data_IF_939993562500
#
_entry.id   IF_939993562500
#
_cell.length_a   1.000
_cell.length_b   1.000
_cell.length_c   1.000
_cell.angle_alpha   90.00
_cell.angle_beta   90.00
_cell.angle_gamma   90.00
#
_symmetry.space_group_name_H-M   'P 1'
#
loop_
_entity.id
_entity.type
_entity.pdbx_description
1 polymer ?
#
# COMPACT_ATOMS: atom_id res chain seq x y z
N UNK A 1 -26.36 -5.83 10.91
CA UNK A 1 -26.61 -4.48 11.50
C UNK A 1 -25.88 -3.33 10.49
N UNK A 2 -26.34 -2.12 10.64
CA UNK A 2 -25.74 -1.18 9.81
C UNK A 2 -24.75 -0.85 10.39
N UNK A 3 -23.84 -0.41 10.02
CA UNK A 3 -22.39 0.18 10.88
C UNK A 3 -21.77 0.97 9.55
N UNK A 4 -21.47 2.21 10.06
CA UNK A 4 -20.67 3.39 9.44
C UNK A 4 -19.16 3.40 9.55
N UNK A 5 -18.35 3.03 8.74
CA UNK A 5 -16.42 3.32 8.81
C UNK A 5 -16.03 3.47 7.64
N UNK A 6 -14.74 4.02 8.02
CA UNK A 6 -14.21 4.22 6.81
C UNK A 6 -13.39 3.11 5.78
N UNK A 7 -13.32 3.35 4.56
CA UNK A 7 -12.70 2.94 3.57
C UNK A 7 -11.58 2.97 2.53
N UNK A 8 -10.53 2.13 2.03
CA UNK A 8 -9.91 2.84 1.40
C UNK A 8 -9.99 1.25 -0.25
N UNK A 9 -10.23 2.11 -1.03
CA UNK A 9 -10.91 0.66 -2.40
C UNK A 9 -9.60 0.43 -3.27
N UNK A 10 -9.75 -1.15 -2.62
CA UNK A 10 -8.37 -1.68 -3.28
C UNK A 10 -8.38 -2.36 -4.14
N UNK A 11 -9.48 -2.64 -5.03
CA UNK A 11 -10.13 -3.34 -5.98
C UNK A 11 -11.42 -3.27 -6.32
N UNK A 12 -11.83 -2.70 -7.70
CA UNK A 12 -13.21 -2.71 -8.15
C UNK A 12 -13.71 -3.69 -9.32
N UNK A 13 -14.14 -4.60 -9.59
CA UNK A 13 -15.01 -5.67 -10.33
C UNK A 13 -16.12 -5.17 -11.00
N UNK A 14 -16.63 -5.32 -12.02
CA UNK A 14 -17.89 -5.41 -13.11
C UNK A 14 -18.56 -6.50 -12.16
N UNK A 15 -20.12 -6.27 -11.90
CA UNK A 15 -20.93 -7.45 -11.63
C UNK A 15 -22.16 -7.08 -12.30
N UNK A 16 -22.57 -7.81 -12.93
CA UNK A 16 -23.60 -7.53 -13.90
C UNK A 16 -24.02 -6.33 -14.68
N UNK A 17 -25.03 -5.66 -15.23
CA UNK A 17 -25.13 -4.70 -15.46
C UNK A 17 -24.67 -3.28 -15.41
N UNK A 18 -25.21 -3.28 -14.02
CA UNK A 18 -25.24 -1.70 -13.35
C UNK A 18 -24.59 -2.19 -11.78
N UNK A 19 -23.98 -2.91 -11.54
CA UNK A 19 -23.50 -3.27 -10.08
C UNK A 19 -21.66 -3.86 -10.34
N UNK A 20 -21.49 -3.35 -9.00
CA UNK A 20 -19.50 -3.29 -8.81
C UNK A 20 -19.44 -4.50 -7.66
N UNK A 21 -18.96 -5.07 -7.68
CA UNK A 21 -18.21 -5.75 -6.11
C UNK A 21 -16.56 -4.78 -5.71
N UNK A 22 -16.35 -3.94 -5.04
CA UNK A 22 -15.19 -3.23 -4.83
C UNK A 22 -15.12 -4.24 -3.60
N UNK A 23 -13.55 -4.21 -3.54
CA UNK A 23 -12.49 -4.95 -2.57
C UNK A 23 -12.24 -3.82 -1.51
N UNK A 24 -12.48 -3.68 -0.44
CA UNK A 24 -12.23 -2.38 0.19
C UNK A 24 -11.57 -3.05 1.21
N UNK A 25 -10.47 -2.24 2.05
CA UNK A 25 -9.71 -2.26 3.41
C UNK A 25 -10.27 -1.14 4.29
N UNK A 26 -11.14 -1.67 5.25
CA UNK A 26 -12.15 -0.47 6.05
C UNK A 26 -11.53 -0.52 7.33
N UNK A 27 -11.57 0.47 8.48
CA UNK A 27 -10.97 0.66 9.54
C UNK A 27 -11.77 -0.56 10.67
N UNK A 28 -13.29 -0.67 10.54
CA UNK A 28 -13.47 -1.73 11.46
C UNK A 28 -13.69 -3.55 11.24
N UNK A 29 -13.40 -3.83 10.01
CA UNK A 29 -13.81 -5.12 9.45
C UNK A 29 -12.90 -5.41 9.07
N UNK A 30 -11.03 -4.54 8.53
CA UNK A 30 -10.56 -5.12 7.36
C UNK A 30 -10.39 -5.49 5.55
N UNK A 31 -9.90 -6.25 5.45
CA UNK A 31 -9.91 -6.14 3.68
C UNK A 31 -11.41 -6.97 4.08
N UNK A 32 -12.52 -6.36 2.78
CA UNK A 32 -13.83 -7.72 2.34
C UNK A 32 -13.93 -7.07 1.30
N UNK A 33 -15.14 -8.24 0.58
CA UNK A 33 -15.82 -7.65 -0.50
C UNK A 33 -17.06 -7.04 -0.20
N UNK A 34 -17.16 -6.15 -1.03
CA UNK A 34 -18.83 -5.65 -1.12
C UNK A 34 -19.10 -5.44 -2.64
N UNK A 35 -21.19 -5.69 -2.17
CA UNK A 35 -21.59 -5.83 -3.86
C UNK A 35 -22.27 -4.04 -3.54
N UNK A 36 -21.94 -3.24 -4.60
CA UNK A 36 -22.51 -2.14 -4.36
C UNK A 36 -23.63 -1.97 -6.20
N UNK A 37 -24.61 -2.02 -5.76
CA UNK A 37 -25.89 -2.11 -6.73
C UNK A 37 -26.09 -0.98 -7.17
N UNK A 38 -26.42 -0.49 -8.62
CA UNK A 38 -27.41 0.33 -9.56
C UNK A 38 -26.05 1.67 -9.21
N UNK A 39 -24.76 1.46 -9.55
CA UNK A 39 -24.14 2.03 -8.98
C UNK A 39 -23.26 2.91 -10.73
N UNK A 40 -23.46 1.60 -11.22
CA UNK A 40 -23.05 1.46 -13.07
C UNK A 40 -24.44 2.03 -13.61
N UNK A 41 -24.88 3.20 -14.05
CA UNK A 41 -25.60 3.70 -15.14
C UNK A 41 -25.79 3.53 -16.79
N UNK A 42 -25.72 2.47 -17.39
CA UNK A 42 -25.94 2.46 -19.08
C UNK A 42 -26.76 3.42 -19.00
N UNK A 43 -26.73 4.68 -19.26
CA UNK A 43 -27.98 5.90 -20.10
C UNK A 43 -27.66 7.29 -19.96
N UNK A 44 -27.94 7.93 -20.94
CA UNK A 44 -27.74 9.66 -21.27
C UNK A 44 -28.72 10.20 -19.77
N UNK A 45 -29.42 9.89 -18.81
CA UNK A 45 -29.99 11.15 -18.13
C UNK A 45 -29.11 10.51 -16.30
N UNK A 46 -28.29 10.04 -16.22
CA UNK A 46 -27.55 10.21 -14.74
C UNK A 46 -26.72 11.38 -14.56
N UNK A 47 -27.47 12.20 -13.81
CA UNK A 47 -26.34 13.13 -12.98
C UNK A 47 -25.07 13.07 -12.54
N UNK A 48 -24.57 12.09 -11.75
CA UNK A 48 -23.73 11.45 -11.20
C UNK A 48 -23.39 9.96 -11.44
N UNK A 49 -22.16 10.07 -12.19
CA UNK A 49 -21.46 8.52 -12.23
C UNK A 49 -20.82 8.34 -11.05
N UNK A 50 -21.48 7.23 -10.16
CA UNK A 50 -20.93 7.22 -9.05
C UNK A 50 -20.21 6.40 -8.83
N UNK A 51 -20.21 5.51 -9.76
CA UNK A 51 -18.71 4.25 -10.32
C UNK A 51 -17.60 4.86 -10.21
N UNK A 52 -17.39 6.45 -10.70
CA UNK A 52 -16.16 7.09 -10.71
C UNK A 52 -15.58 7.25 -10.18
N UNK A 53 -16.29 7.47 -8.54
CA UNK A 53 -15.83 7.47 -7.47
C UNK A 53 -14.93 6.50 -6.56
N UNK A 54 -15.39 5.66 -7.01
CA UNK A 54 -15.11 4.08 -6.63
C UNK A 54 -13.31 3.59 -7.53
N UNK A 55 -13.02 4.73 -7.33
CA UNK A 55 -11.39 4.30 -7.63
C UNK A 55 -10.40 3.58 -7.32
N UNK A 56 -9.31 2.28 -7.36
CA UNK A 56 -8.65 2.32 -6.76
C UNK A 56 -8.08 3.65 -5.92
N UNK A 57 -7.72 2.89 -4.58
CA UNK A 57 -7.21 4.12 -3.53
C UNK A 57 -7.76 5.22 -3.16
N UNK A 58 -9.57 5.57 -3.57
CA UNK A 58 -10.69 6.13 -3.11
C UNK A 58 -10.72 5.81 -1.37
N UNK A 59 -11.01 7.39 -0.96
CA UNK A 59 -10.90 7.15 0.67
C UNK A 59 -12.42 7.68 0.78
N UNK A 60 -13.21 6.76 1.51
CA UNK A 60 -14.26 6.71 1.92
C UNK A 60 -14.68 6.19 2.80
N UNK A 61 -15.98 7.05 3.50
CA UNK A 61 -17.12 7.27 4.12
C UNK A 61 -18.01 5.94 3.93
N UNK A 62 -18.35 5.09 4.59
CA UNK A 62 -19.47 3.94 3.89
C UNK A 62 -20.58 3.29 5.27
N UNK A 63 -21.13 3.10 4.53
CA UNK A 63 -22.56 2.64 5.49
C UNK A 63 -22.44 1.09 5.16
N UNK A 64 -22.31 0.29 5.92
CA UNK A 64 -22.08 -1.30 5.23
C UNK A 64 -23.27 -1.90 5.90
N UNK A 65 -24.06 -2.87 5.66
CA UNK A 65 -24.47 -3.77 5.91
C UNK A 65 -23.63 -5.50 6.57
N UNK A 66 -23.38 -5.52 7.86
CA UNK A 66 -21.98 -6.42 8.05
C UNK A 66 -23.11 -7.72 8.48
N UNK A 67 -22.31 -9.03 7.84
CA UNK A 67 -23.18 -10.42 8.24
C UNK A 67 -21.79 -10.94 8.33
N UNK A 68 -21.90 -11.43 9.86
CA UNK A 68 -20.24 -12.68 10.08
C UNK A 68 -19.89 -13.27 9.04
N UNK A 69 -21.26 -14.20 8.53
CA UNK A 69 -20.81 -15.23 7.76
C UNK A 69 -21.34 -15.38 6.36
N UNK A 70 -20.77 -14.18 6.03
CA UNK A 70 -20.85 -14.01 4.10
C UNK A 70 -19.58 -13.58 3.70
N UNK A 71 -19.70 -14.00 2.87
CA UNK A 71 -17.78 -13.50 2.34
C UNK A 71 -17.98 -12.26 1.21
N UNK A 72 -19.39 -12.14 0.98
CA UNK A 72 -19.92 -10.65 0.44
C UNK A 72 -20.91 -9.73 1.21
N UNK A 73 -20.38 -8.96 1.28
CA UNK A 73 -21.32 -7.90 2.32
C UNK A 73 -21.67 -6.96 1.38
N UNK A 74 -22.57 -6.17 1.81
CA UNK A 74 -23.63 -4.89 1.06
C UNK A 74 -22.85 -3.34 1.74
N UNK A 75 -22.81 -2.94 0.64
CA UNK A 75 -22.58 -0.82 1.14
C UNK A 75 -24.06 -0.67 0.75
N UNK A 76 -24.80 0.30 1.61
CA UNK A 76 -25.96 0.77 1.43
C UNK A 76 -25.57 1.92 0.81
N UNK A 77 -24.72 3.25 1.79
CA UNK A 77 -23.96 4.24 1.30
C UNK A 77 -22.85 4.76 1.13
N UNK A 78 -22.37 5.72 0.76
CA UNK A 78 -20.90 5.96 0.06
C UNK A 78 -20.67 7.67 -0.29
N UNK A 79 -19.91 7.78 0.57
CA UNK A 79 -19.22 9.06 0.24
C UNK A 79 -17.71 9.10 -0.20
N UNK A 80 -17.39 10.20 -0.91
CA UNK A 80 -16.02 10.68 -0.66
C UNK A 80 -15.41 10.75 0.39
N UNK A 81 -14.68 10.52 1.14
CA UNK A 81 -14.05 10.85 2.45
C UNK A 81 -12.71 12.16 2.46
N UNK A 82 -11.83 12.11 1.16
CA UNK A 82 -10.76 12.73 0.65
C UNK A 82 -11.27 12.66 -0.58
N UNK A 83 -10.67 14.13 -1.03
CA UNK A 83 -10.36 14.35 -2.87
C UNK A 83 -9.29 14.87 -2.47
N UNK A 84 -8.78 13.70 -3.87
CA UNK A 84 -7.15 13.95 -3.70
C UNK A 84 -6.81 15.07 -4.81
N UNK A 85 -5.76 16.13 -5.28
CA UNK A 85 -5.64 17.05 -5.77
C UNK A 85 -4.47 16.57 -7.05
N UNK A 86 -3.43 15.84 -6.75
CA UNK A 86 -2.46 15.24 -7.40
C UNK A 86 -2.35 13.87 -7.98
N UNK A 87 -2.53 12.41 -6.84
CA UNK A 87 -2.51 11.61 -6.98
C UNK A 87 -3.14 11.04 -8.06
N UNK A 88 -4.34 11.59 -8.72
CA UNK A 88 -4.77 10.86 -9.72
C UNK A 88 -4.95 11.70 -11.31
N UNK A 89 -3.76 12.68 -11.25
CA UNK A 89 -2.75 13.65 -12.29
C UNK A 89 -1.86 13.52 -12.43
N UNK A 90 -1.01 12.92 -11.27
CA UNK A 90 0.44 12.66 -11.56
C UNK A 90 0.96 11.44 -11.64
N UNK A 91 1.80 11.10 -13.06
CA UNK A 91 1.96 9.84 -13.06
C UNK A 91 3.01 9.20 -11.73
N UNK A 92 4.15 9.50 -11.55
CA UNK A 92 4.75 9.23 -10.43
C UNK A 92 3.85 9.18 -8.75
N UNK A 93 2.99 9.91 -8.89
CA UNK A 93 1.84 9.93 -7.64
C UNK A 93 0.82 8.87 -7.51
N UNK A 94 0.64 8.72 -8.63
CA UNK A 94 -0.24 7.75 -9.36
C UNK A 94 0.03 6.43 -8.95
N UNK A 95 1.30 6.37 -9.33
CA UNK A 95 2.17 5.06 -10.02
C UNK A 95 2.49 4.37 -8.57
N UNK A 96 3.11 5.24 -7.35
CA UNK A 96 3.24 5.10 -5.83
C UNK A 96 1.41 4.46 -4.98
N UNK A 97 0.58 5.49 -5.65
CA UNK A 97 -0.26 5.07 -4.85
C UNK A 97 -0.84 3.67 -4.95
N UNK A 98 -0.67 3.24 -6.37
CA UNK A 98 -1.23 2.14 -6.93
C UNK A 98 -0.64 0.96 -6.39
N UNK A 99 1.41 0.79 -6.28
CA UNK A 99 1.48 0.17 -5.95
C UNK A 99 1.69 -0.11 -4.11
N UNK A 100 1.44 0.85 -3.53
CA UNK A 100 0.46 0.60 -2.06
C UNK A 100 -0.24 -0.07 -1.95
N UNK A 101 -1.77 0.09 -2.83
CA UNK A 101 -2.63 -0.45 -2.99
C UNK A 101 -2.60 -1.74 -3.98
N UNK A 102 -1.76 -2.30 -4.23
CA UNK A 102 -1.48 -3.71 -4.39
C UNK A 102 -0.63 -4.38 -3.45
N UNK A 103 0.67 -3.94 -2.76
CA UNK A 103 0.90 -4.07 -2.00
C UNK A 103 0.08 -5.01 -0.61
N UNK A 104 -0.59 -3.81 -0.19
CA UNK A 104 -1.98 -4.03 0.74
C UNK A 104 -2.94 -5.52 0.49
N UNK A 105 -3.03 -5.47 -1.21
CA UNK A 105 -3.84 -6.59 -1.61
C UNK A 105 -3.41 -8.00 -1.20
N UNK A 106 -1.78 -8.08 -1.54
CA UNK A 106 -0.96 -9.17 -1.46
C UNK A 106 -0.56 -9.52 -0.04
N UNK A 107 -0.57 -8.74 1.46
CA UNK A 107 0.00 -8.86 2.62
C UNK A 107 -1.46 -8.74 3.43
N UNK A 108 -2.60 -8.43 3.26
CA UNK A 108 -3.64 -8.73 3.66
C UNK A 108 -4.74 -9.69 3.97
N UNK A 109 -4.67 -10.79 4.57
CA UNK A 109 -5.97 -11.69 4.68
C UNK A 109 -6.90 -10.91 4.76
N UNK A 110 -8.33 -11.88 3.93
CA UNK A 110 -10.02 -11.08 4.24
C UNK A 110 -9.90 -11.43 5.97
N UNK A 111 -10.76 -10.27 5.82
CA UNK A 111 -11.40 -10.18 7.24
C UNK A 111 -10.55 -9.94 8.92
N UNK A 112 -9.35 -9.77 8.30
CA UNK A 112 -8.07 -9.09 9.15
C UNK A 112 -7.93 -7.88 9.67
N UNK A 113 -8.82 -7.79 10.97
CA UNK A 113 -8.48 -6.15 11.26
C UNK A 113 -7.35 -5.58 11.33
N UNK A 114 -6.96 -4.46 11.35
CA UNK A 114 -5.43 -3.96 11.14
C UNK A 114 -5.88 -2.54 11.42
N UNK A 115 -6.53 -1.96 12.37
CA UNK A 115 -6.61 -0.58 12.34
C UNK A 115 -5.63 0.12 12.11
N UNK A 116 -4.46 0.02 12.63
CA UNK A 116 -2.98 0.94 12.83
C UNK A 116 -2.48 0.94 11.44
N UNK A 117 -2.93 -0.36 10.98
CA UNK A 117 -1.95 -0.15 9.17
C UNK A 117 -3.11 0.66 8.64
N UNK A 118 -3.94 0.37 8.74
CA UNK A 118 -5.56 1.17 7.92
C UNK A 118 -5.05 3.01 7.94
N UNK A 119 -5.03 3.56 9.20
CA UNK A 119 -4.37 4.68 9.45
C UNK A 119 -3.72 5.58 9.18
N UNK A 120 -1.82 4.61 8.92
CA UNK A 120 -0.83 4.72 8.42
C UNK A 120 -1.52 4.68 6.99
N UNK A 121 -1.90 3.82 6.34
CA UNK A 121 -2.26 4.04 4.82
C UNK A 121 -3.29 5.04 4.44
N UNK A 122 -4.13 5.58 4.88
CA UNK A 122 -4.85 6.95 4.65
C UNK A 122 -3.99 7.72 5.04
N UNK A 123 -2.92 8.00 5.80
CA UNK A 123 -2.24 9.14 5.87
C UNK A 123 -1.09 9.32 5.24
N UNK A 124 -0.99 8.18 4.45
CA UNK A 124 0.33 7.79 3.26
C UNK A 124 -0.13 8.61 2.31
N UNK A 125 -1.20 8.13 2.15
CA UNK A 125 -1.83 8.32 1.16
C UNK A 125 -2.49 10.11 0.35
N UNK A 126 -2.56 10.43 1.67
CA UNK A 126 -3.05 12.01 2.25
C UNK A 126 -1.85 12.53 1.52
N UNK A 127 -0.26 12.28 2.26
CA UNK A 127 0.57 12.32 2.74
C UNK A 127 1.48 12.51 0.99
N UNK A 128 1.39 11.62 0.24
CA UNK A 128 1.54 11.61 -1.09
C UNK A 128 0.88 12.71 -2.22
N UNK A 129 -0.37 12.65 -1.41
CA UNK A 129 -1.18 13.90 -2.22
C UNK A 129 -0.70 15.39 -2.38
N UNK A 130 -0.07 15.73 -0.97
CA UNK A 130 0.85 16.56 -0.42
C UNK A 130 1.82 17.17 -1.01
N UNK A 131 2.97 15.90 -1.88
CA UNK A 131 3.98 15.71 -1.79
C UNK A 131 4.45 16.10 -3.57
N UNK A 132 5.58 17.01 -3.66
CA UNK A 132 6.06 17.26 -4.95
C UNK A 132 6.73 15.88 -5.51
N UNK A 133 6.36 15.54 -6.74
CA UNK A 133 6.20 13.71 -7.15
C UNK A 133 7.74 13.84 -7.48
N UNK A 134 8.99 14.99 -7.79
CA UNK A 134 10.60 14.51 -7.77
C UNK A 134 11.23 14.26 -6.11
N UNK A 135 10.04 14.60 -4.93
CA UNK A 135 10.44 13.54 -3.43
C UNK A 135 9.93 12.36 -3.37
N UNK A 136 9.38 11.92 -4.17
CA UNK A 136 8.66 10.43 -3.62
C UNK A 136 9.47 9.51 -4.18
N UNK A 137 10.79 9.66 -4.51
CA UNK A 137 11.86 8.32 -4.73
C UNK A 137 11.85 7.39 -4.03
N UNK A 138 11.90 8.24 -2.79
CA UNK A 138 12.02 6.75 -0.94
C UNK A 138 10.43 6.08 -0.84
N UNK A 139 9.59 6.24 -1.31
CA UNK A 139 7.78 6.32 -0.56
C UNK A 139 7.78 4.66 -0.60
N UNK A 140 7.84 4.24 -2.11
CA UNK A 140 7.59 2.70 -1.99
C UNK A 140 8.13 2.08 -0.76
N UNK A 141 9.52 2.23 -0.95
CA UNK A 141 10.37 1.47 0.38
C UNK A 141 9.96 1.58 1.65
N UNK A 142 9.64 2.91 2.31
CA UNK A 142 9.30 3.52 3.19
C UNK A 142 7.56 2.51 3.34
N UNK A 143 6.77 2.85 2.43
CA UNK A 143 5.61 2.42 2.48
C UNK A 143 5.67 0.70 2.80
N UNK A 144 6.76 -0.58 2.15
CA UNK A 144 6.93 -1.46 1.97
C UNK A 144 7.48 -1.67 3.40
N UNK A 145 8.41 -1.06 4.06
CA UNK A 145 8.94 -1.42 5.55
C UNK A 145 7.86 -1.34 6.54
N UNK A 146 7.00 -0.20 6.45
CA UNK A 146 5.86 0.13 7.27
C UNK A 146 4.87 -0.80 7.26
N UNK A 147 4.67 -1.31 6.29
CA UNK A 147 3.48 -2.72 6.14
C UNK A 147 4.29 -3.74 6.71
N UNK A 148 5.43 -3.53 6.67
CA UNK A 148 6.15 -5.01 7.30
C UNK A 148 5.92 -4.83 8.51
N UNK A 149 6.25 -3.96 9.39
CA UNK A 149 6.43 -3.40 10.79
C UNK A 149 5.01 -4.00 11.73
N UNK A 150 4.08 -3.02 11.20
CA UNK A 150 2.46 -3.17 10.97
C UNK A 150 2.27 -4.97 10.91
N UNK A 151 2.45 -5.68 10.70
CA UNK A 151 2.33 -6.88 10.48
C UNK A 151 2.87 -7.88 11.14
N UNK A 152 4.15 -7.23 11.76
CA UNK A 152 4.66 -8.10 12.60
C UNK A 152 6.24 -8.79 11.75
N UNK A 153 6.48 -8.05 10.80
CA UNK A 153 7.72 -8.47 10.22
C UNK A 153 8.55 -7.32 10.36
N UNK A 154 9.17 -6.32 11.77
CA UNK A 154 9.90 -5.54 11.60
C UNK A 154 11.51 -6.08 11.36
N UNK A 155 12.32 -5.52 10.87
CA UNK A 155 13.60 -5.49 10.52
C UNK A 155 14.25 -5.00 12.24
N UNK A 156 14.93 -5.33 12.87
CA UNK A 156 15.79 -5.14 13.95
C UNK A 156 17.17 -4.73 13.69
N UNK A 157 17.67 -3.87 14.57
CA UNK A 157 18.82 -2.93 14.18
C UNK A 157 19.06 -1.88 13.59
N UNK A 158 20.11 -1.53 12.94
CA UNK A 158 20.60 -0.22 12.03
C UNK A 158 21.90 -0.59 11.61
N UNK A 159 22.18 -0.11 10.62
CA UNK A 159 23.68 -0.03 9.80
C UNK A 159 24.34 0.91 10.33
N UNK A 160 25.81 0.08 11.16
CA UNK A 160 27.05 0.44 11.47
C UNK A 160 28.13 0.10 10.91
N UNK A 161 29.24 0.24 11.27
CA UNK A 161 30.75 -0.17 10.64
C UNK A 161 30.78 -1.71 11.20
N UNK A 162 29.73 -1.85 12.38
CA UNK A 162 29.94 -3.07 12.60
C UNK A 162 29.07 -3.89 12.62
N UNK A 163 27.86 -3.15 12.02
CA UNK A 163 26.78 -4.35 11.30
C UNK A 163 26.23 -3.87 9.80
N UNK A 164 27.70 -4.38 9.01
CA UNK A 164 27.61 -3.52 7.37
C UNK A 164 26.50 -4.27 6.99
N UNK A 165 26.27 -5.74 7.23
CA UNK A 165 25.11 -6.86 6.50
C UNK A 165 23.96 -7.03 6.66
N UNK A 166 23.13 -6.86 6.17
CA UNK A 166 21.69 -7.68 6.39
C UNK A 166 21.42 -8.89 6.46
N UNK A 167 20.56 -9.59 7.15
CA UNK A 167 20.14 -10.73 7.01
C UNK A 167 19.07 -10.80 6.58
N UNK A 168 18.79 -11.79 5.50
CA UNK A 168 16.98 -11.29 5.43
C UNK A 168 15.91 -12.55 6.15
N UNK A 169 17.01 -14.05 6.06
CA UNK A 169 16.18 -15.13 7.12
C UNK A 169 15.83 -14.24 8.59
N UNK A 170 16.54 -13.50 9.44
CA UNK A 170 16.86 -13.48 10.82
C UNK A 170 16.72 -11.85 10.63
N UNK A 171 16.15 -11.08 9.71
CA UNK A 171 15.04 -9.71 9.57
C UNK A 171 16.24 -8.58 10.61
N UNK A 172 17.45 -8.94 10.86
CA UNK A 172 18.70 -8.11 11.66
C UNK A 172 19.55 -7.59 10.64
N UNK A 173 20.42 -6.64 11.39
CA UNK A 173 21.73 -5.79 11.06
C UNK A 173 22.43 -6.99 11.67
N UNK A 174 23.78 -7.38 10.86
CA UNK A 174 24.63 -8.10 11.34
C UNK A 174 26.07 -7.79 10.61
N UNK A 175 26.99 -8.29 11.60
CA UNK A 175 28.76 -8.26 11.31
C UNK A 175 28.98 -9.32 10.18
N UNK A 176 28.25 -10.53 9.87
CA UNK A 176 28.89 -11.27 9.22
C UNK A 176 27.84 -11.39 7.89
N UNK A 177 28.78 -11.19 6.82
CA UNK A 177 27.98 -11.74 5.20
C UNK A 177 27.68 -13.51 5.51
N UNK A 178 26.33 -13.58 5.39
CA UNK A 178 25.56 -14.57 5.60
C UNK A 178 25.67 -15.46 3.84
N UNK A 179 26.66 -14.95 3.10
CA UNK A 179 27.05 -16.12 1.76
C UNK A 179 25.60 -16.00 1.38
N UNK A 180 24.43 -14.60 1.48
CA UNK A 180 23.39 -15.22 0.85
C UNK A 180 23.34 -14.49 -0.76
N UNK A 181 22.87 -15.45 -1.70
CA UNK A 181 23.02 -14.65 -2.79
C UNK A 181 21.90 -13.58 -3.18
N UNK A 182 20.94 -13.01 -2.29
CA UNK A 182 20.44 -12.31 -1.73
C UNK A 182 20.79 -10.82 -0.93
N UNK A 183 22.09 -11.22 -0.84
CA UNK A 183 22.69 -9.74 -0.41
C UNK A 183 22.57 -8.65 -0.95
N UNK A 184 22.33 -7.48 0.03
CA UNK A 184 22.06 -6.03 -0.44
C UNK A 184 23.53 -5.73 -0.29
N UNK A 185 23.87 -4.50 -1.32
CA UNK A 185 24.81 -3.58 -1.32
C UNK A 185 25.00 -2.71 -0.42
N UNK A 186 26.04 -2.27 0.68
CA UNK A 186 26.53 -1.50 1.10
C UNK A 186 25.81 -0.21 1.12
N UNK A 187 25.51 0.50 0.12
CA UNK A 187 24.65 1.76 -0.61
C UNK A 187 23.14 1.55 -0.14
N UNK A 188 22.64 -0.19 -0.72
CA UNK A 188 21.35 -0.35 0.05
C UNK A 188 21.21 -0.57 1.81
N UNK A 189 22.08 -1.26 2.05
CA UNK A 189 22.36 -1.10 3.60
C UNK A 189 21.97 -0.07 4.60
N UNK A 190 22.65 0.86 3.70
CA UNK A 190 22.69 2.55 4.59
C UNK A 190 21.48 2.82 4.13
N UNK A 191 21.08 3.02 2.80
CA UNK A 191 19.66 3.26 2.39
C UNK A 191 18.55 3.04 3.20
N UNK A 192 18.61 1.34 3.33
CA UNK A 192 17.25 0.77 4.63
C UNK A 192 17.32 1.42 5.88
N UNK A 193 18.67 1.34 6.04
CA UNK A 193 18.64 1.69 7.67
C UNK A 193 18.32 3.51 7.93
N UNK A 194 18.13 3.90 6.54
CA UNK A 194 17.64 5.61 6.92
C UNK A 194 16.26 5.94 6.85
N UNK A 195 15.88 4.66 5.77
CA UNK A 195 14.51 5.27 5.73
C UNK A 195 13.87 4.85 7.30
N UNK A 196 14.43 3.54 8.11
CA UNK A 196 14.05 2.71 8.89
C UNK A 196 14.13 3.70 9.96
N UNK A 197 14.92 4.72 9.90
CA UNK A 197 14.92 5.57 11.11
C UNK A 197 14.49 6.81 10.94
N UNK A 198 13.75 7.05 9.73
CA UNK A 198 12.75 8.25 9.69
C UNK A 198 11.43 8.58 10.16
N UNK A 199 11.63 9.26 11.02
CA UNK A 199 10.76 9.85 11.65
C UNK A 199 8.71 10.24 11.48
N UNK A 200 9.44 10.72 10.05
CA UNK A 200 7.98 11.11 9.90
C UNK A 200 8.22 11.42 7.45
N UNK A 201 7.35 10.67 7.15
CA UNK A 201 7.34 10.59 5.31
C UNK A 201 7.89 12.04 5.07
N UNK A 202 7.68 13.24 5.59
CA UNK A 202 8.08 14.69 4.54
C UNK A 202 10.13 14.44 4.74
N UNK A 203 10.57 13.89 5.78
CA UNK A 203 11.94 13.84 5.75
C UNK A 203 12.57 12.86 4.81
N UNK A 204 11.70 11.98 4.33
CA UNK A 204 12.04 10.84 3.11
C UNK A 204 12.63 11.50 2.01
N UNK A 205 12.39 13.00 1.78
CA UNK A 205 13.34 13.89 0.68
C UNK A 205 14.40 13.89 0.84
N UNK A 206 14.75 14.42 2.31
CA UNK A 206 16.42 14.56 3.05
C UNK A 206 17.53 13.19 2.49
N UNK A 207 17.05 12.10 2.52
CA UNK A 207 17.45 11.01 2.40
C UNK A 207 17.87 10.64 1.46
N UNK A 208 19.07 10.98 0.70
CA UNK A 208 19.51 11.01 -0.48
C UNK A 208 19.88 9.55 -1.54
N UNK A 209 19.50 9.12 -2.51
CA UNK A 209 19.62 7.98 -2.84
C UNK A 209 19.69 7.76 -4.34
N UNK A 210 19.97 6.95 -5.44
CA UNK A 210 19.83 6.98 -6.57
C UNK A 210 18.93 5.86 -7.15
N UNK A 211 18.85 5.91 -8.04
CA UNK A 211 17.61 5.08 -8.81
C UNK A 211 17.66 3.68 -8.55
N UNK A 212 19.17 3.23 -9.37
CA UNK A 212 19.65 2.24 -8.42
C UNK A 212 19.65 1.51 -7.61
N UNK A 213 19.82 2.68 -6.51
CA UNK A 213 20.09 1.42 -5.05
C UNK A 213 18.51 1.06 -4.41
N UNK A 214 17.78 2.63 -4.98
CA UNK A 214 16.18 2.21 -4.27
C UNK A 214 15.68 1.04 -5.17
N UNK A 215 15.69 0.66 -6.65
CA UNK A 215 15.61 -0.62 -7.15
C UNK A 215 16.01 -1.78 -6.23
N UNK A 216 17.05 -1.59 -5.96
CA UNK A 216 17.86 -2.64 -4.98
C UNK A 216 17.23 -3.02 -3.62
N UNK A 217 16.99 -2.03 -3.20
CA UNK A 217 16.19 -2.03 -1.75
C UNK A 217 15.08 -2.32 -1.63
N UNK A 218 14.27 -1.78 -2.50
CA UNK A 218 12.84 -2.38 -3.05
C UNK A 218 12.72 -3.77 -3.56
N UNK A 219 13.59 -4.28 -4.43
CA UNK A 219 13.71 -5.85 -4.63
C UNK A 219 13.69 -6.45 -3.53
N UNK A 220 15.10 -5.86 -2.81
CA UNK A 220 15.07 -7.49 -1.59
C UNK A 220 14.08 -7.31 -0.90
N UNK A 221 13.22 -5.96 -0.48
CA UNK A 221 12.35 -5.82 0.86
C UNK A 221 11.07 -7.00 0.17
N UNK A 222 10.90 -7.12 -1.10
CA UNK A 222 9.83 -7.54 -1.84
C UNK A 222 10.34 -9.21 -1.78
N UNK A 223 11.58 -9.73 -1.69
CA UNK A 223 12.12 -10.63 -1.57
C UNK A 223 12.10 -11.36 0.28
N UNK A 224 12.11 -10.42 0.70
CA UNK A 224 12.20 -10.35 2.28
C UNK A 224 10.54 -10.50 2.77
N UNK A 225 9.60 -10.23 2.29
CA UNK A 225 8.05 -10.28 2.43
C UNK A 225 7.51 -11.47 1.97
N UNK A 226 8.54 -11.88 0.68
CA UNK A 226 7.95 -13.24 0.25
C UNK A 226 8.43 -14.67 0.97
N UNK A 227 9.75 -14.40 1.49
CA UNK A 227 9.85 -15.48 2.69
C UNK A 227 9.28 -15.50 4.00
N UNK A 228 8.84 -14.15 4.18
CA UNK A 228 7.96 -13.92 5.92
C UNK A 228 6.95 -14.21 5.80
N UNK A 229 5.91 -13.81 4.41
CA UNK A 229 4.30 -13.99 4.44
C UNK A 229 4.11 -15.27 3.30
N UNK A 230 3.12 -15.94 3.80
CA UNK A 230 2.33 -16.77 2.47
C UNK A 230 1.89 -16.46 1.39
N UNK A 231 1.43 -15.12 1.09
CA UNK A 231 0.66 -14.88 -0.14
C UNK A 231 1.15 -13.79 -0.90
N UNK A 232 2.57 -13.45 -0.62
CA UNK A 232 3.14 -12.88 -1.64
C UNK A 232 3.55 -13.08 -3.11
N UNK A 233 2.50 -12.74 -4.06
CA UNK A 233 3.08 -12.99 -5.39
C UNK A 233 3.47 -12.09 -5.96
N UNK A 234 3.56 -12.25 -7.54
CA UNK A 234 4.34 -10.96 -8.29
C UNK A 234 3.68 -9.93 -8.76
N UNK A 235 3.89 -8.64 -8.27
CA UNK A 235 3.47 -7.49 -8.05
C UNK A 235 3.59 -6.87 -9.81
N UNK A 236 2.35 -6.41 -10.46
CA UNK A 236 2.28 -6.17 -11.46
C UNK A 236 2.81 -4.45 -11.56
N UNK A 237 2.59 -3.78 -10.66
CA UNK A 237 2.96 -2.59 -10.64
C UNK A 237 4.61 -1.52 -10.29
N UNK A 238 4.84 -2.93 -9.95
CA UNK A 238 6.70 -2.89 -9.75
C UNK A 238 7.65 -2.64 -11.15
N UNK A 239 7.15 -3.01 -11.58
CA UNK A 239 7.51 -2.96 -13.51
C UNK A 239 7.30 -1.48 -13.57
N UNK A 240 6.26 -0.77 -13.14
CA UNK A 240 5.97 0.45 -13.71
C UNK A 240 6.62 1.03 -12.51
N UNK A 241 6.78 0.96 -10.86
CA UNK A 241 7.20 1.62 -10.53
C UNK A 241 9.07 1.86 -10.59
N UNK A 242 9.54 0.66 -11.48
CA UNK A 242 11.09 0.48 -11.67
C UNK A 242 11.56 1.54 -12.82
N UNK A 243 10.16 1.52 -13.60
CA UNK A 243 10.03 2.59 -15.25
C UNK A 243 10.45 3.62 -15.16
N UNK A 244 9.23 4.38 -13.67
CA UNK A 244 9.30 5.72 -13.02
C UNK A 244 10.23 6.64 -12.46
N UNK A 245 10.52 5.43 -11.45
CA UNK A 245 11.38 5.98 -10.33
C UNK A 245 12.55 5.92 -10.19
N UNK A 246 13.24 4.45 -10.83
CA UNK A 246 14.50 3.86 -11.08
C UNK A 246 15.29 3.80 -12.49
#
# INVERSE_FOLDING_TARGET
MQQQTKAIVLRTTKYGETSLICTLFTELFGVQSYLLKGVRHVGVKSKTNRAGLLQIGSQLDVVVEHKPNKSLQTIKEFGVAYYYQQVQEHVVANTVALYAIELLLRLLPEASIQTDLFDFTEQFLQTLDATPPNEMGNYPIYFTLSCAAYLGYAIQGVYSEHTPFISISDATFTAYNTGDASLLKTDGVMLLSAIMQCTSMQTLSHIKSNSQTRKEVLDWMLLFLKQHTEHMHTMKSLAIIHSILH
#
